data_IF_730668830759
#
_entry.id   IF_730668830759
#
_cell.length_a   1.000
_cell.length_b   1.000
_cell.length_c   1.000
_cell.angle_alpha   90.00
_cell.angle_beta   90.00
_cell.angle_gamma   90.00
#
_symmetry.space_group_name_H-M   'P 1'
#
loop_
_entity.id
_entity.type
_entity.pdbx_description
1 polymer ?
#
# COMPACT_ATOMS: atom_id res chain seq x y z
N UNK A 1 -58.38 -37.55 63.89
CA UNK A 1 -59.16 -36.46 64.80
C UNK A 1 -58.73 -35.15 64.48
N UNK A 2 -59.08 -33.99 63.95
CA UNK A 2 -58.66 -32.87 64.12
C UNK A 2 -57.07 -31.99 63.46
N UNK A 3 -56.95 -31.44 62.35
CA UNK A 3 -57.86 -30.68 62.12
C UNK A 3 -57.16 -29.20 62.69
N UNK A 4 -56.11 -28.46 62.26
CA UNK A 4 -55.94 -27.28 61.87
C UNK A 4 -55.29 -26.62 60.69
N UNK A 5 -55.86 -26.50 59.70
CA UNK A 5 -55.49 -25.14 58.58
C UNK A 5 -55.30 -23.78 59.19
N UNK A 6 -53.90 -22.77 59.13
CA UNK A 6 -54.43 -22.03 59.26
C UNK A 6 -53.18 -21.45 58.08
N UNK A 7 -54.07 -20.16 57.59
CA UNK A 7 -53.14 -19.42 55.99
C UNK A 7 -51.75 -19.25 56.57
N UNK A 8 -50.95 -19.11 55.21
CA UNK A 8 -50.01 -17.86 54.87
C UNK A 8 -49.29 -18.24 54.00
N UNK A 9 -50.16 -17.98 52.86
CA UNK A 9 -49.71 -17.02 51.45
C UNK A 9 -48.35 -16.44 51.67
N UNK A 10 -47.84 -17.81 50.03
CA UNK A 10 -46.24 -16.82 49.89
C UNK A 10 -46.11 -17.61 48.50
N UNK A 11 -45.96 -16.39 47.30
CA UNK A 11 -46.42 -16.64 45.88
C UNK A 11 -45.05 -16.38 45.54
N UNK A 12 -43.92 -17.29 44.66
CA UNK A 12 -42.84 -16.42 43.92
C UNK A 12 -42.15 -17.31 43.01
N UNK A 13 -43.38 -17.96 41.64
CA UNK A 13 -42.44 -17.55 40.67
C UNK A 13 -41.20 -17.62 40.23
N UNK A 14 -40.96 -19.18 39.50
CA UNK A 14 -40.50 -19.63 38.71
C UNK A 14 -39.80 -17.99 37.76
N UNK A 15 -39.07 -17.65 37.50
CA UNK A 15 -37.91 -16.59 36.94
C UNK A 15 -37.31 -17.66 36.06
N UNK A 16 -38.23 -18.23 35.31
CA UNK A 16 -37.23 -18.68 33.62
C UNK A 16 -36.51 -17.02 33.26
N UNK A 17 -35.23 -17.61 33.49
CA UNK A 17 -34.49 -16.21 32.62
C UNK A 17 -34.53 -16.65 31.34
N UNK A 18 -34.74 -16.02 30.39
CA UNK A 18 -35.68 -15.47 29.20
C UNK A 18 -34.60 -14.78 28.74
N UNK A 19 -32.90 -14.71 28.74
CA UNK A 19 -32.16 -14.01 28.25
C UNK A 19 -32.41 -13.22 26.64
N UNK A 20 -32.84 -12.36 26.36
CA UNK A 20 -33.30 -11.96 24.76
C UNK A 20 -32.12 -11.67 24.80
N UNK A 21 -31.89 -12.45 23.39
CA UNK A 21 -31.04 -12.29 22.10
C UNK A 21 -30.63 -10.94 21.66
N UNK A 22 -29.62 -10.39 21.93
CA UNK A 22 -29.67 -8.97 21.33
C UNK A 22 -29.39 -8.34 20.02
N UNK A 23 -30.05 -7.70 19.16
CA UNK A 23 -30.26 -7.49 17.81
C UNK A 23 -28.70 -7.74 17.42
N UNK A 24 -28.52 -7.88 16.38
CA UNK A 24 -27.30 -8.14 15.32
C UNK A 24 -27.01 -6.60 15.60
N UNK A 25 -25.76 -6.56 15.71
CA UNK A 25 -24.98 -5.46 15.31
C UNK A 25 -24.79 -4.80 14.58
N UNK A 26 -25.45 -3.35 13.84
CA UNK A 26 -25.18 -3.04 12.68
C UNK A 26 -23.59 -3.40 12.14
N UNK A 27 -23.66 -3.97 10.96
CA UNK A 27 -22.44 -3.94 9.79
C UNK A 27 -21.69 -2.68 10.28
N UNK A 28 -20.08 -2.90 10.22
CA UNK A 28 -19.50 -1.90 9.71
C UNK A 28 -20.11 -1.11 8.39
N UNK A 29 -20.10 0.15 8.31
CA UNK A 29 -20.07 1.04 6.83
C UNK A 29 -19.02 0.66 6.62
N UNK A 30 -18.83 0.28 5.43
CA UNK A 30 -18.18 0.37 4.28
C UNK A 30 -17.67 1.52 3.99
N UNK A 31 -16.58 2.34 4.29
CA UNK A 31 -16.27 3.41 4.04
C UNK A 31 -15.90 3.48 2.38
N UNK A 32 -17.24 4.74 2.24
CA UNK A 32 -17.40 5.37 0.56
C UNK A 32 -16.47 5.54 0.54
N UNK A 33 -15.53 5.27 -0.79
CA UNK A 33 -14.41 6.02 -1.45
C UNK A 33 -15.00 6.86 -1.89
N UNK A 34 -13.87 7.77 -1.42
CA UNK A 34 -13.46 9.66 -1.87
C UNK A 34 -13.83 9.27 -3.58
N UNK A 35 -14.61 9.95 -4.38
CA UNK A 35 -13.81 10.47 -5.86
C UNK A 35 -12.45 10.31 -5.89
N UNK A 36 -11.49 9.05 -6.66
CA UNK A 36 -10.41 9.07 -6.57
C UNK A 36 -10.12 10.37 -7.55
N UNK A 37 -9.08 11.71 -7.06
CA UNK A 37 -8.77 12.21 -8.63
C UNK A 37 -8.75 11.58 -9.66
N UNK A 38 -8.83 12.28 -10.43
CA UNK A 38 -8.84 11.92 -12.26
C UNK A 38 -7.06 11.53 -12.19
N UNK A 39 -7.19 10.68 -12.55
CA UNK A 39 -5.68 9.78 -12.66
C UNK A 39 -4.99 10.38 -13.87
N UNK A 40 -4.22 11.40 -13.58
CA UNK A 40 -3.58 11.83 -14.27
C UNK A 40 -2.72 10.82 -15.35
N UNK A 41 -3.49 10.98 -16.50
CA UNK A 41 -2.43 10.28 -17.73
C UNK A 41 -1.07 10.87 -17.85
N UNK A 42 0.07 10.12 -17.76
CA UNK A 42 1.42 10.85 -17.98
C UNK A 42 1.74 10.97 -19.76
N UNK A 43 1.79 12.48 -20.31
CA UNK A 43 1.66 12.31 -21.50
C UNK A 43 3.23 12.96 -21.64
N UNK A 44 4.03 13.27 -20.74
CA UNK A 44 5.31 13.42 -19.88
C UNK A 44 6.46 12.46 -19.21
N UNK A 45 7.48 12.34 -19.56
CA UNK A 45 8.33 11.45 -18.67
C UNK A 45 8.30 12.07 -17.35
N UNK A 46 8.42 13.26 -17.24
CA UNK A 46 8.74 13.77 -16.25
C UNK A 46 7.32 13.96 -15.55
N UNK A 47 5.98 13.57 -15.79
CA UNK A 47 4.83 13.33 -15.26
C UNK A 47 4.55 11.59 -14.84
N UNK A 48 4.58 10.97 -15.51
CA UNK A 48 5.26 9.62 -15.11
C UNK A 48 5.86 9.60 -13.84
N UNK A 49 6.75 9.82 -14.35
CA UNK A 49 8.02 9.86 -13.06
C UNK A 49 7.70 10.54 -11.44
N UNK A 50 7.00 12.05 -11.55
CA UNK A 50 6.41 12.84 -10.77
C UNK A 50 5.38 11.34 -9.95
N UNK A 51 4.62 11.06 -10.58
CA UNK A 51 3.69 10.17 -10.30
C UNK A 51 3.97 8.85 -9.47
N UNK A 52 4.84 8.37 -9.76
CA UNK A 52 5.53 7.50 -9.63
C UNK A 52 5.90 7.61 -8.09
N UNK A 53 7.02 8.51 -8.05
CA UNK A 53 7.92 9.21 -6.96
C UNK A 53 7.13 9.58 -5.70
N UNK A 54 5.54 10.30 -6.14
CA UNK A 54 4.32 10.43 -5.20
C UNK A 54 4.04 9.32 -4.66
N UNK A 55 3.51 8.25 -5.40
CA UNK A 55 3.07 7.19 -5.01
C UNK A 55 3.80 6.01 -3.93
N UNK A 56 5.10 6.13 -4.22
CA UNK A 56 6.13 5.63 -3.63
C UNK A 56 6.23 6.04 -2.57
N UNK A 57 6.53 7.51 -2.37
CA UNK A 57 6.62 8.25 -1.40
C UNK A 57 5.71 8.14 -0.23
N UNK A 58 4.60 7.84 -0.78
CA UNK A 58 3.04 7.25 -0.12
C UNK A 58 3.29 5.93 0.57
N UNK A 59 4.35 4.70 0.05
CA UNK A 59 3.56 3.72 0.35
C UNK A 59 2.70 2.90 -0.73
N UNK A 60 2.14 3.71 -1.74
CA UNK A 60 1.47 3.03 -2.64
C UNK A 60 1.76 2.23 -3.74
N UNK A 61 2.45 1.25 -3.56
CA UNK A 61 2.94 0.32 -4.17
C UNK A 61 1.60 -0.37 -5.16
N UNK A 62 0.92 -0.83 -5.06
CA UNK A 62 -0.47 -0.63 -5.74
C UNK A 62 -0.31 0.29 -7.00
N UNK A 63 -0.47 1.58 -6.78
CA UNK A 63 -0.35 2.49 -7.64
C UNK A 63 0.84 2.93 -8.29
N UNK A 64 2.12 2.76 -8.16
CA UNK A 64 3.16 2.58 -8.71
C UNK A 64 3.26 1.69 -9.63
N UNK A 65 3.06 0.06 -9.34
CA UNK A 65 2.77 -0.91 -10.24
C UNK A 65 1.70 -0.91 -11.66
N UNK A 66 0.40 0.33 -11.49
CA UNK A 66 -0.19 0.90 -12.56
C UNK A 66 0.31 1.82 -13.22
N UNK A 67 1.49 2.14 -13.24
CA UNK A 67 2.26 2.93 -13.83
C UNK A 67 3.44 2.55 -14.55
N UNK A 68 3.25 1.13 -14.57
CA UNK A 68 4.58 0.34 -14.87
C UNK A 68 4.19 0.26 -16.32
N UNK A 69 5.05 -0.15 -17.33
CA UNK A 69 5.21 -1.19 -18.74
C UNK A 69 4.83 -2.12 -18.61
N UNK A 70 4.26 -2.48 -19.92
CA UNK A 70 3.92 -3.65 -20.05
C UNK A 70 4.67 -5.01 -20.16
N UNK A 71 6.09 -4.57 -20.15
CA UNK A 71 6.94 -5.47 -20.42
C UNK A 71 7.57 -6.04 -18.79
N UNK A 72 7.89 -4.79 -17.77
CA UNK A 72 7.84 -4.55 -16.75
C UNK A 72 6.70 -5.12 -15.60
N UNK A 73 5.42 -5.58 -16.49
CA UNK A 73 4.47 -5.85 -15.65
C UNK A 73 4.66 -7.58 -16.20
N UNK A 74 4.92 -7.80 -16.98
CA UNK A 74 5.47 -9.34 -17.59
C UNK A 74 6.31 -10.15 -16.80
N UNK A 75 7.35 -9.29 -16.37
CA UNK A 75 8.10 -9.97 -15.90
C UNK A 75 8.22 -10.29 -14.13
N UNK A 76 7.51 -8.86 -13.75
CA UNK A 76 7.43 -8.97 -12.31
C UNK A 76 5.78 -8.77 -12.20
N UNK A 77 5.03 -9.63 -11.24
CA UNK A 77 4.26 -10.18 -10.80
C UNK A 77 3.44 -8.71 -9.90
N UNK A 78 2.10 -8.35 -9.84
CA UNK A 78 2.13 -7.35 -8.40
C UNK A 78 2.57 -7.69 -7.23
N UNK A 79 1.78 -8.77 -7.04
CA UNK A 79 2.19 -9.59 -5.87
C UNK A 79 3.34 -9.67 -5.22
N UNK A 80 4.35 -10.18 -6.42
CA UNK A 80 5.94 -9.81 -6.26
C UNK A 80 6.50 -8.41 -6.15
N UNK A 81 5.76 -7.49 -7.10
CA UNK A 81 6.57 -5.94 -7.00
C UNK A 81 6.15 -5.67 -5.70
N UNK A 82 5.18 -5.50 -5.06
CA UNK A 82 4.76 -5.20 -3.81
C UNK A 82 5.52 -5.70 -2.43
N UNK A 83 5.07 -7.27 -2.43
CA UNK A 83 6.40 -7.66 -1.16
C UNK A 83 7.60 -7.08 -1.48
N UNK A 84 8.43 -6.91 -3.06
CA UNK A 84 9.67 -6.60 -3.12
C UNK A 84 9.46 -5.57 -2.18
N UNK A 85 9.08 -4.14 -2.35
CA UNK A 85 9.13 -3.10 -1.65
C UNK A 85 9.04 -2.69 -0.32
N UNK A 86 8.04 -3.68 0.07
CA UNK A 86 7.31 -3.95 1.64
C UNK A 86 8.64 -4.80 2.34
N UNK A 87 8.95 -5.81 1.74
CA UNK A 87 10.01 -6.62 2.87
C UNK A 87 11.36 -6.08 2.66
N UNK A 88 11.69 -5.06 1.67
CA UNK A 88 12.76 -4.16 1.79
C UNK A 88 12.75 -3.01 2.48
N UNK A 89 11.41 -2.30 2.63
CA UNK A 89 11.16 -0.68 3.72
C UNK A 89 11.50 -2.03 5.24
N UNK A 90 10.64 -2.80 5.23
CA UNK A 90 10.83 -3.60 6.82
C UNK A 90 12.20 -3.86 7.11
N UNK A 91 12.78 -4.74 6.33
CA UNK A 91 13.89 -5.15 6.28
C UNK A 91 15.10 -4.47 6.67
N UNK A 92 15.61 -3.00 6.45
CA UNK A 92 16.28 -1.81 6.31
C UNK A 92 15.79 -0.82 7.82
N UNK A 93 14.72 -1.19 8.11
CA UNK A 93 13.92 -0.60 9.03
C UNK A 93 13.53 1.14 8.70
N UNK A 94 13.19 1.03 7.29
CA UNK A 94 13.15 2.42 6.75
C UNK A 94 11.53 3.01 7.23
N UNK A 95 12.17 4.12 8.26
CA UNK A 95 10.75 5.05 8.71
C UNK A 95 10.42 6.85 7.61
N UNK A 96 11.26 6.98 6.90
CA UNK A 96 11.32 8.34 6.40
C UNK A 96 11.82 7.96 4.88
N UNK A 97 10.81 7.98 3.37
CA UNK A 97 11.15 7.69 2.18
C UNK A 97 11.52 9.29 1.67
N UNK A 98 12.20 9.58 1.06
CA UNK A 98 11.94 11.27 -0.08
C UNK A 98 12.37 10.68 -1.32
N UNK A 99 12.05 10.86 -2.34
CA UNK A 99 12.26 10.88 -3.92
C UNK A 99 12.27 12.34 -4.92
N UNK A 100 13.24 12.40 -5.11
CA UNK A 100 13.21 13.41 -5.87
C UNK A 100 14.02 13.38 -7.51
N UNK A 101 13.27 13.92 -8.19
CA UNK A 101 13.85 14.39 -9.59
C UNK A 101 15.23 15.14 -9.63
N UNK A 102 16.39 15.15 -10.16
CA UNK A 102 17.32 15.91 -9.86
C UNK A 102 17.75 16.37 -11.56
N UNK A 103 17.02 16.28 -12.33
CA UNK A 103 17.28 16.98 -13.39
C UNK A 103 16.02 16.81 -14.67
N UNK A 104 16.74 17.29 -15.76
CA UNK A 104 15.72 17.14 -16.82
C UNK A 104 15.61 15.32 -17.25
N UNK A 105 14.18 15.03 -18.27
CA UNK A 105 14.60 13.90 -18.79
C UNK A 105 15.56 14.18 -19.97
N UNK A 106 15.79 12.84 -20.22
CA UNK A 106 17.02 12.46 -21.37
C UNK A 106 16.03 12.79 -22.66
N UNK A 107 16.56 13.06 -23.97
CA UNK A 107 15.72 12.66 -25.48
C UNK A 107 15.02 10.96 -25.44
N UNK A 108 15.85 9.94 -24.28
CA UNK A 108 15.15 8.99 -24.52
C UNK A 108 14.86 8.39 -23.88
N UNK A 109 14.05 9.17 -22.39
CA UNK A 109 13.13 8.92 -21.72
C UNK A 109 13.70 8.46 -20.65
N UNK A 110 14.91 8.72 -19.73
CA UNK A 110 15.02 8.78 -19.10
C UNK A 110 15.39 9.70 -17.94
N UNK A 111 15.06 9.81 -16.37
CA UNK A 111 14.69 10.57 -15.66
C UNK A 111 15.55 10.44 -14.40
N UNK A 112 16.69 11.36 -13.83
CA UNK A 112 17.45 11.24 -13.25
C UNK A 112 16.50 11.39 -11.88
N UNK A 113 17.57 11.07 -10.48
CA UNK A 113 16.93 10.90 -9.55
C UNK A 113 17.30 10.75 -8.42
N UNK A 114 17.27 11.23 -7.10
CA UNK A 114 18.03 10.61 -5.75
C UNK A 114 16.62 10.70 -5.06
N UNK A 115 17.41 8.98 -4.41
CA UNK A 115 16.46 8.48 -3.30
C UNK A 115 17.08 8.92 -1.89
N UNK A 116 16.15 9.66 -0.88
CA UNK A 116 16.96 9.53 0.58
C UNK A 116 15.92 9.07 1.88
N UNK A 117 16.69 7.93 2.49
CA UNK A 117 15.90 7.12 3.21
C UNK A 117 15.81 7.43 4.58
N UNK A 118 15.53 7.69 5.42
CA UNK A 118 16.08 7.84 6.82
C UNK A 118 15.39 6.08 7.43
N UNK A 119 16.60 5.65 8.21
CA UNK A 119 16.56 4.32 8.99
C UNK A 119 16.89 4.41 10.40
N UNK A 120 15.97 3.52 10.64
CA UNK A 120 15.67 3.67 12.45
C UNK A 120 17.28 3.89 13.13
N UNK A 121 17.92 2.59 12.24
CA UNK A 121 18.99 2.11 13.59
C UNK A 121 20.28 3.18 13.01
N UNK A 122 20.49 3.71 11.51
CA UNK A 122 21.52 4.00 10.59
C UNK A 122 21.46 5.47 10.43
N UNK A 123 20.57 6.05 10.70
CA UNK A 123 20.39 7.34 10.34
C UNK A 123 20.32 7.87 8.85
N UNK A 124 20.37 8.47 7.97
CA UNK A 124 19.89 8.95 6.64
C UNK A 124 20.81 8.22 5.95
N UNK A 125 20.51 7.75 4.45
CA UNK A 125 21.01 7.02 3.27
C UNK A 125 20.77 7.64 2.30
N UNK A 126 21.57 8.12 1.05
CA UNK A 126 21.17 8.29 -0.07
C UNK A 126 21.73 7.64 -1.03
N UNK A 127 20.87 7.50 -2.27
CA UNK A 127 20.97 7.06 -3.49
C UNK A 127 21.06 8.12 -4.77
N UNK A 128 21.92 8.12 -5.84
CA UNK A 128 21.10 8.55 -7.11
C UNK A 128 21.07 7.10 -8.16
N UNK A 129 20.12 7.55 -8.59
CA UNK A 129 19.70 6.12 -10.31
C UNK A 129 19.14 7.35 -10.92
N UNK A 130 18.54 6.30 -11.90
CA UNK A 130 17.82 6.77 -13.41
C UNK A 130 16.80 6.34 -13.92
N UNK A 131 15.60 6.62 -13.70
CA UNK A 131 14.36 6.32 -13.54
C UNK A 131 13.68 6.20 -15.69
N UNK A 132 14.04 4.73 -15.93
CA UNK A 132 13.67 4.55 -17.42
C UNK A 132 12.36 4.62 -17.69
N UNK A 133 11.93 5.50 -18.61
CA UNK A 133 10.28 5.42 -19.02
C UNK A 133 10.62 4.91 -20.63
N UNK A 134 9.42 4.25 -20.89
CA UNK A 134 9.29 4.39 -22.38
C UNK A 134 7.62 4.86 -22.57
N UNK A 135 7.53 5.30 -23.76
CA UNK A 135 6.03 5.80 -24.50
C UNK A 135 5.16 4.37 -24.83
N UNK A 136 4.02 3.97 -24.23
CA UNK A 136 3.00 2.76 -25.13
C UNK A 136 2.53 3.47 -26.18
N UNK A 137 2.08 2.19 -27.23
CA UNK A 137 1.30 2.60 -27.92
C UNK A 137 0.25 4.10 -28.40
N UNK A 138 -0.22 4.06 -27.00
CA UNK A 138 -1.50 5.39 -26.90
C UNK A 138 -0.63 6.72 -26.54
N UNK A 139 0.48 6.42 -26.48
CA UNK A 139 1.47 7.93 -26.24
C UNK A 139 1.32 7.86 -24.40
N UNK A 140 1.15 7.39 -24.05
CA UNK A 140 1.29 7.60 -22.53
C UNK A 140 2.52 6.91 -22.15
N UNK A 141 3.26 7.46 -21.16
CA UNK A 141 4.91 7.02 -20.59
C UNK A 141 4.37 6.23 -19.49
N UNK A 142 5.01 5.11 -19.66
CA UNK A 142 4.95 4.29 -18.17
C UNK A 142 6.25 3.94 -18.16
N UNK A 143 7.01 3.33 -16.60
CA UNK A 143 8.25 3.18 -16.16
C UNK A 143 8.47 1.72 -16.48
N UNK A 144 9.44 1.75 -17.34
CA UNK A 144 10.32 0.37 -17.59
C UNK A 144 11.51 -0.27 -16.44
N UNK A 145 10.15 -0.75 -15.28
CA UNK A 145 10.92 -0.98 -14.10
C UNK A 145 11.92 -2.20 -13.84
N UNK A 146 12.36 -2.55 -13.25
CA UNK A 146 13.29 -3.63 -12.91
C UNK A 146 13.66 -3.06 -11.48
N UNK A 147 14.27 -4.25 -10.53
CA UNK A 147 14.39 -4.66 -9.01
C UNK A 147 15.46 -3.52 -8.54
N UNK A 148 16.08 -3.10 -9.36
CA UNK A 148 17.43 -2.59 -9.33
C UNK A 148 17.29 -1.13 -9.33
N UNK A 149 15.73 -0.60 -9.38
CA UNK A 149 15.29 0.50 -8.93
C UNK A 149 14.90 1.23 -7.43
N UNK A 150 14.59 -0.54 -6.68
CA UNK A 150 14.40 -0.35 -5.05
C UNK A 150 15.71 0.79 -4.55
N UNK A 151 16.88 -0.11 -4.79
CA UNK A 151 18.15 -0.09 -4.27
C UNK A 151 18.95 -0.59 -5.54
N UNK A 152 20.22 0.30 -5.35
CA UNK A 152 21.19 -0.03 -6.18
C UNK A 152 21.95 -1.41 -5.96
N UNK A 153 22.15 -2.30 -7.36
CA UNK A 153 23.01 -2.99 -6.88
C UNK A 153 21.78 -4.77 -7.23
N UNK A 154 20.10 -4.78 -6.79
CA UNK A 154 19.50 -5.56 -6.83
C UNK A 154 19.32 -5.96 -7.90
N UNK A 155 19.18 -7.55 -8.19
CA UNK A 155 18.58 -8.16 -9.37
C UNK A 155 17.38 -8.94 -8.93
N UNK A 156 17.22 -10.06 -10.17
CA UNK A 156 15.68 -10.75 -9.74
C UNK A 156 15.78 -11.61 -8.87
N UNK A 157 17.04 -11.80 -8.57
CA UNK A 157 17.07 -13.16 -7.62
C UNK A 157 17.74 -12.59 -6.40
N UNK A 158 17.70 -11.23 -6.16
CA UNK A 158 18.38 -10.89 -4.97
C UNK A 158 17.13 -10.81 -4.11
N UNK A 159 17.66 -11.33 -2.42
CA UNK A 159 16.73 -11.75 -1.21
C UNK A 159 17.72 -10.81 -0.09
N UNK A 160 16.47 -9.68 0.88
CA UNK A 160 17.23 -9.44 2.09
C UNK A 160 16.53 -10.33 2.77
N UNK A 161 18.05 -10.30 3.43
CA UNK A 161 18.03 -11.46 4.52
C UNK A 161 18.42 -11.15 5.83
#
# INVERSE_FOLDING_TARGET
MAWRHALLISMLLLVACSVPEPPPAPAPATPTAAPSPPTLVPRRPEEAATAFFDAWQQGQYSAMYDLLSADARAATPRDLFARRYTNIRDGIGEVKLTVQQTGPASTSGQVPFRVTRTLALFGEVSETNTLPLVQDQTGVWKVAWQPGLIFTGLTASSTVR
#
